data_IF_808656037504
#
_entry.id   IF_808656037504
#
_cell.length_a   1.000
_cell.length_b   1.000
_cell.length_c   1.000
_cell.angle_alpha   90.00
_cell.angle_beta   90.00
_cell.angle_gamma   90.00
#
_symmetry.space_group_name_H-M   'P 1'
#
loop_
_entity.id
_entity.type
_entity.pdbx_description
1 polymer ?
#
# COMPACT_ATOMS: atom_id res chain seq x y z
N UNK A 1 21.80 -7.38 1.49
CA UNK A 1 21.55 -7.39 3.40
C UNK A 1 20.07 -7.20 3.20
N UNK A 2 18.92 -8.13 3.93
CA UNK A 2 17.99 -8.26 4.25
C UNK A 2 17.13 -7.07 5.74
N UNK A 3 16.20 -6.26 5.88
CA UNK A 3 16.42 -4.89 6.82
C UNK A 3 14.78 -4.98 7.07
N UNK A 4 13.88 -5.05 7.78
CA UNK A 4 12.67 -4.22 7.79
C UNK A 4 12.40 -2.72 7.02
N UNK A 5 11.08 -2.37 6.53
CA UNK A 5 11.15 -1.41 5.53
C UNK A 5 11.14 -0.20 6.24
N UNK A 6 11.49 0.25 7.61
CA UNK A 6 11.51 1.53 8.26
C UNK A 6 13.31 2.07 7.90
N UNK A 7 13.72 0.81 7.65
CA UNK A 7 14.94 1.16 7.39
C UNK A 7 15.46 1.71 5.69
N UNK A 8 14.63 1.77 4.81
CA UNK A 8 14.75 2.96 4.08
C UNK A 8 14.82 4.45 4.14
N UNK A 9 14.21 4.54 4.95
CA UNK A 9 14.44 6.15 5.36
C UNK A 9 16.29 6.76 5.71
N UNK A 10 16.26 6.14 6.86
CA UNK A 10 17.79 6.09 7.11
C UNK A 10 19.00 5.86 5.77
N UNK A 11 18.47 5.28 5.24
CA UNK A 11 19.58 4.60 4.08
C UNK A 11 19.26 6.41 2.94
N UNK A 12 17.97 6.62 2.73
CA UNK A 12 18.05 7.54 2.13
C UNK A 12 18.47 8.83 2.49
N UNK A 13 18.06 8.94 3.69
CA UNK A 13 19.09 10.35 4.63
C UNK A 13 19.85 10.75 4.47
N UNK A 14 20.91 9.60 4.47
CA UNK A 14 22.14 9.75 3.99
C UNK A 14 22.59 9.69 2.90
N UNK A 15 22.06 9.49 1.76
CA UNK A 15 22.33 9.79 0.40
C UNK A 15 22.50 11.23 0.60
N UNK A 16 20.66 11.55 0.74
CA UNK A 16 20.91 13.46 0.91
C UNK A 16 21.56 14.12 1.59
N UNK A 17 22.54 13.27 2.87
CA UNK A 17 23.64 14.20 3.20
C UNK A 17 24.81 13.87 2.60
N UNK A 18 24.81 13.22 1.60
CA UNK A 18 26.06 13.00 0.33
C UNK A 18 25.94 13.97 -0.71
N UNK A 19 24.81 14.80 -0.52
CA UNK A 19 24.66 15.58 -1.49
C UNK A 19 23.38 14.87 -2.90
N UNK A 20 22.80 14.22 -2.65
CA UNK A 20 22.32 14.04 -3.85
C UNK A 20 20.79 14.15 -3.21
N UNK A 21 20.23 14.87 -4.01
CA UNK A 21 18.73 15.37 -4.23
C UNK A 21 18.01 14.93 -4.86
N UNK A 22 18.40 14.34 -5.77
CA UNK A 22 17.50 13.92 -6.90
C UNK A 22 17.77 12.38 -7.02
N UNK A 23 16.34 11.41 -6.96
CA UNK A 23 16.03 10.34 -7.02
C UNK A 23 15.66 9.35 -7.97
N UNK A 24 15.66 8.84 -8.77
CA UNK A 24 14.85 8.07 -9.62
C UNK A 24 15.02 6.51 -9.17
N UNK A 25 14.00 6.29 -9.64
CA UNK A 25 13.15 5.05 -9.32
C UNK A 25 12.60 3.94 -10.39
N UNK A 26 13.66 3.05 -10.79
CA UNK A 26 13.64 2.50 -12.39
C UNK A 26 12.31 1.02 -11.99
N UNK A 27 12.30 0.06 -12.49
CA UNK A 27 11.89 -0.92 -12.31
C UNK A 27 13.18 -2.07 -12.59
N UNK A 28 13.30 -3.04 -11.54
CA UNK A 28 14.34 -3.14 -11.37
C UNK A 28 15.22 -4.82 -12.02
N UNK A 29 14.38 -5.26 -13.20
CA UNK A 29 14.78 -6.30 -13.89
C UNK A 29 15.04 -5.75 -15.45
N UNK A 30 14.96 -4.89 -15.64
CA UNK A 30 14.94 -4.02 -16.80
C UNK A 30 15.82 -2.93 -16.74
N UNK A 31 16.81 -2.36 -17.35
CA UNK A 31 17.60 -1.32 -16.55
C UNK A 31 17.23 0.23 -17.22
N UNK A 32 16.01 0.03 -17.81
CA UNK A 32 15.74 1.44 -18.44
C UNK A 32 14.53 1.54 -18.33
N UNK A 33 13.39 1.06 -17.44
CA UNK A 33 11.89 1.84 -17.47
C UNK A 33 11.59 2.58 -15.88
N UNK A 34 11.81 3.60 -15.79
CA UNK A 34 11.14 4.81 -15.07
C UNK A 34 10.26 4.28 -14.65
N UNK A 35 9.65 4.57 -13.24
CA UNK A 35 8.73 4.22 -12.67
C UNK A 35 8.11 5.61 -12.06
N UNK A 36 8.83 6.34 -10.98
CA UNK A 36 8.92 7.68 -10.50
C UNK A 36 10.25 8.06 -10.26
N UNK A 37 10.03 9.71 -10.22
CA UNK A 37 11.03 10.28 -9.34
C UNK A 37 11.17 11.59 -8.48
N UNK A 38 12.03 12.05 -7.36
CA UNK A 38 11.58 12.76 -6.38
C UNK A 38 13.01 13.22 -6.68
N UNK A 39 12.82 15.13 -6.34
CA UNK A 39 13.96 15.74 -5.89
C UNK A 39 13.76 16.39 -4.45
N UNK A 40 14.53 16.45 -3.88
CA UNK A 40 14.61 16.55 -2.37
C UNK A 40 14.39 18.05 -2.01
N UNK A 41 13.90 18.82 -1.60
CA UNK A 41 14.11 20.38 -1.18
C UNK A 41 13.41 20.43 0.15
N UNK A 42 13.52 21.55 0.38
CA UNK A 42 13.10 22.38 1.81
C UNK A 42 12.20 21.23 2.41
N UNK A 43 13.17 20.06 3.21
CA UNK A 43 12.61 19.33 3.63
C UNK A 43 11.21 18.24 2.74
N UNK A 44 11.13 17.99 1.97
CA UNK A 44 10.14 17.51 0.68
C UNK A 44 10.63 17.12 -0.52
N UNK A 45 10.25 15.97 -0.59
CA UNK A 45 9.77 15.12 -2.28
C UNK A 45 8.60 15.86 -3.28
N UNK A 46 9.58 16.67 -4.18
CA UNK A 46 9.36 17.12 -5.54
C UNK A 46 9.12 15.79 -6.45
N UNK A 47 7.80 15.46 -6.59
CA UNK A 47 7.48 13.89 -7.37
C UNK A 47 6.52 14.03 -8.45
N UNK A 48 7.44 13.10 -9.52
CA UNK A 48 7.23 12.52 -11.06
C UNK A 48 6.58 11.60 -10.92
N UNK A 49 5.67 11.06 -11.65
CA UNK A 49 5.86 9.96 -12.41
C UNK A 49 5.28 9.54 -13.51
N UNK A 50 5.78 8.55 -14.65
CA UNK A 50 5.82 7.74 -16.01
C UNK A 50 4.31 8.50 -16.34
N UNK A 51 3.99 8.55 -17.74
CA UNK A 51 2.31 8.72 -18.00
C UNK A 51 2.03 7.37 -18.46
N UNK A 52 0.72 7.16 -18.37
CA UNK A 52 -0.07 5.87 -18.74
C UNK A 52 0.69 5.55 -20.34
N UNK A 53 0.48 6.00 -21.28
CA UNK A 53 0.64 6.07 -22.50
C UNK A 53 2.57 6.06 -22.63
N UNK A 54 3.56 6.46 -21.96
CA UNK A 54 4.93 5.58 -21.91
C UNK A 54 4.81 4.85 -21.32
N UNK A 55 4.65 4.55 -20.12
CA UNK A 55 4.58 2.82 -19.46
C UNK A 55 4.22 2.05 -20.23
N UNK A 56 3.06 1.88 -21.17
CA UNK A 56 2.45 0.95 -22.12
C UNK A 56 3.28 0.60 -22.82
N UNK A 57 4.11 1.83 -23.18
CA UNK A 57 5.24 1.30 -24.18
C UNK A 57 6.36 0.78 -24.02
N UNK A 58 6.36 0.78 -23.25
CA UNK A 58 8.13 0.54 -22.21
C UNK A 58 7.58 -0.97 -21.74
N UNK A 59 6.37 -1.30 -20.67
CA UNK A 59 5.96 -2.79 -20.07
C UNK A 59 5.05 -3.40 -20.81
N UNK A 60 4.95 -4.69 -21.57
CA UNK A 60 3.83 -5.17 -21.77
C UNK A 60 2.78 -5.92 -21.09
N UNK A 61 1.78 -5.63 -21.36
CA UNK A 61 0.26 -5.92 -20.86
C UNK A 61 0.16 -7.56 -20.80
N UNK A 62 0.33 -7.95 -19.53
CA UNK A 62 0.32 -9.40 -18.81
C UNK A 62 0.14 -9.85 -18.00
N UNK A 63 -0.23 -10.88 -17.36
CA UNK A 63 -1.02 -11.17 -16.41
C UNK A 63 -0.29 -11.15 -14.86
N UNK A 64 0.99 -11.62 -14.91
CA UNK A 64 1.97 -11.33 -13.65
C UNK A 64 3.09 -10.15 -14.04
N UNK A 65 2.76 -8.94 -14.83
CA UNK A 65 3.45 -8.34 -14.79
C UNK A 65 3.02 -6.91 -14.46
N UNK A 66 3.14 -6.10 -13.63
CA UNK A 66 2.68 -5.07 -12.83
C UNK A 66 2.22 -3.58 -14.53
N UNK A 67 0.88 -3.83 -14.13
CA UNK A 67 0.24 -2.55 -15.04
C UNK A 67 0.26 -1.50 -14.72
N UNK A 68 0.24 -0.08 -15.62
CA UNK A 68 0.12 1.17 -14.99
C UNK A 68 -0.87 1.23 -13.76
N UNK A 69 -2.39 0.68 -13.87
CA UNK A 69 -2.96 0.96 -12.90
C UNK A 69 -2.55 0.09 -11.19
N UNK A 70 -1.39 -0.95 -11.53
CA UNK A 70 -0.96 -1.12 -9.91
C UNK A 70 0.06 -0.38 -9.87
N UNK A 71 0.76 0.36 -10.83
CA UNK A 71 1.55 1.46 -10.69
C UNK A 71 1.21 2.69 -10.02
N UNK A 72 -0.31 3.19 -10.40
CA UNK A 72 -0.78 4.24 -10.10
C UNK A 72 -1.28 4.39 -8.65
N UNK A 73 -2.34 3.22 -8.64
CA UNK A 73 -3.25 2.78 -7.44
C UNK A 73 -2.45 2.05 -5.88
N UNK A 74 -1.64 1.06 -6.63
CA UNK A 74 -0.78 0.38 -5.24
C UNK A 74 -0.06 1.00 -4.93
N UNK A 75 1.35 1.73 -5.74
CA UNK A 75 2.35 2.52 -5.04
C UNK A 75 2.38 3.50 -5.30
N UNK A 76 1.80 4.28 -6.52
CA UNK A 76 1.89 5.73 -5.99
C UNK A 76 0.73 6.54 -5.49
N UNK A 77 -0.46 6.37 -5.10
CA UNK A 77 -1.81 6.74 -5.16
C UNK A 77 -1.40 6.51 -3.25
N UNK A 78 -1.85 5.32 -3.26
CA UNK A 78 -1.44 3.60 -1.83
C UNK A 78 -0.14 4.22 -1.21
N UNK A 79 0.99 4.91 -1.33
CA UNK A 79 1.80 5.50 -0.50
C UNK A 79 1.82 6.56 -0.31
N UNK A 80 0.91 7.26 -0.01
CA UNK A 80 0.59 9.10 0.40
C UNK A 80 0.65 9.80 -0.95
N UNK A 81 1.48 9.48 -2.19
CA UNK A 81 1.58 10.42 -3.24
C UNK A 81 0.45 10.72 -4.01
N UNK A 82 -0.32 10.97 -3.37
CA UNK A 82 -1.90 12.03 -4.01
C UNK A 82 -2.30 13.45 -3.55
N UNK A 83 -2.43 13.94 -4.64
CA UNK A 83 -3.25 15.49 -4.78
C UNK A 83 -4.11 15.62 -3.59
N UNK A 84 -3.99 16.21 -2.65
CA UNK A 84 -4.70 16.64 -1.70
C UNK A 84 -6.17 16.93 -2.04
N UNK A 85 -6.24 17.85 -3.29
CA UNK A 85 -7.33 18.10 -4.01
C UNK A 85 -8.46 17.29 -4.64
N UNK A 86 -7.84 15.76 -4.66
CA UNK A 86 -8.54 14.96 -4.90
C UNK A 86 -9.80 14.14 -3.98
N UNK A 87 -9.39 14.55 -2.72
CA UNK A 87 -9.65 14.36 -1.63
C UNK A 87 -10.32 15.10 -0.64
N UNK A 88 -10.95 16.44 -1.48
CA UNK A 88 -11.72 17.46 -1.31
C UNK A 88 -13.46 16.90 -0.95
N UNK A 89 -13.92 16.71 -2.28
CA UNK A 89 -15.03 15.74 -2.25
C UNK A 89 -15.24 15.32 -1.17
N UNK A 90 -14.52 14.20 -0.77
CA UNK A 90 -14.42 13.47 0.62
C UNK A 90 -14.34 13.62 1.57
N UNK A 91 -13.49 14.82 2.09
CA UNK A 91 -13.67 15.49 2.89
C UNK A 91 -14.88 16.40 3.19
N UNK A 92 -15.41 16.93 2.41
CA UNK A 92 -16.83 17.64 2.19
C UNK A 92 -17.73 16.33 2.63
N UNK A 93 -17.55 15.49 2.10
CA UNK A 93 -18.49 14.03 2.63
C UNK A 93 -18.73 13.67 4.18
N UNK A 94 -16.98 13.66 4.45
CA UNK A 94 -16.79 13.26 5.79
C UNK A 94 -17.78 14.23 6.80
N UNK A 95 -17.31 15.27 6.52
CA UNK A 95 -17.68 16.57 7.43
C UNK A 95 -19.36 16.61 7.37
N UNK A 96 -20.02 15.97 6.23
CA UNK A 96 -21.73 15.76 6.19
C UNK A 96 -22.14 14.58 7.23
N UNK A 97 -21.22 13.57 7.13
CA UNK A 97 -21.75 12.10 7.74
C UNK A 97 -21.29 12.68 8.97
N UNK A 98 -20.11 12.92 9.61
CA UNK A 98 -20.01 12.96 11.13
C UNK A 98 -20.44 14.71 12.05
N UNK A 99 -21.25 15.38 11.33
CA UNK A 99 -21.68 16.54 11.61
C UNK A 99 -22.40 16.70 12.91
N UNK A 100 -21.89 17.05 13.93
CA UNK A 100 -22.61 16.99 15.16
C UNK A 100 -23.96 17.87 15.54
N UNK A 101 -24.29 18.34 14.54
CA UNK A 101 -25.74 19.26 14.83
C UNK A 101 -26.48 18.77 14.78
N UNK A 102 -26.91 17.27 14.82
CA UNK A 102 -27.95 16.36 15.18
C UNK A 102 -27.59 16.15 16.62
N UNK A 103 -28.49 16.20 17.41
CA UNK A 103 -28.86 15.51 18.94
C UNK A 103 -28.75 14.15 19.12
N UNK A 104 -29.15 13.48 17.80
CA UNK A 104 -29.78 11.95 18.04
C UNK A 104 -29.11 11.29 16.75
N UNK A 105 -28.05 12.09 16.90
CA UNK A 105 -27.05 11.10 15.22
C UNK A 105 -26.57 9.81 15.95
N UNK A 106 -26.25 8.96 15.33
CA UNK A 106 -25.85 8.13 15.48
C UNK A 106 -24.40 7.87 15.55
N UNK A 107 -23.58 7.45 15.90
CA UNK A 107 -21.96 7.13 15.63
C UNK A 107 -21.73 6.27 14.21
N UNK A 108 -20.88 7.16 13.86
CA UNK A 108 -21.12 6.76 12.37
C UNK A 108 -19.48 5.71 12.45
N UNK A 109 -19.41 3.98 11.49
CA UNK A 109 -18.44 3.81 11.36
C UNK A 109 -18.40 2.90 10.03
N UNK A 110 -17.02 3.41 10.01
CA UNK A 110 -16.60 3.16 8.45
C UNK A 110 -15.91 1.35 7.94
N UNK A 111 -16.75 0.76 7.36
CA UNK A 111 -16.00 -0.49 6.94
C UNK A 111 -15.40 -0.75 5.76
N UNK A 112 -14.39 -1.63 6.02
CA UNK A 112 -13.57 -1.42 4.56
C UNK A 112 -13.77 -2.96 3.99
N UNK A 113 -13.61 -3.22 2.53
CA UNK A 113 -13.59 -4.56 2.06
C UNK A 113 -12.21 -5.06 1.33
N UNK A 114 -11.93 -6.00 0.87
CA UNK A 114 -10.64 -6.30 0.63
C UNK A 114 -9.84 -5.47 -0.63
N UNK A 115 -10.47 -4.76 -1.60
CA UNK A 115 -10.36 -4.06 -2.55
C UNK A 115 -9.64 -2.27 -1.93
N UNK A 116 -10.42 -2.01 -0.79
CA UNK A 116 -10.28 -0.41 -0.11
C UNK A 116 -8.72 -1.08 0.68
N UNK A 117 -8.72 -1.93 1.20
CA UNK A 117 -7.49 -2.22 1.89
C UNK A 117 -6.21 -2.42 1.04
N UNK A 118 -6.47 -2.92 -0.23
CA UNK A 118 -5.63 -3.21 -1.17
C UNK A 118 -4.96 -1.76 -1.94
N UNK A 119 -6.11 -1.12 -1.62
CA UNK A 119 -5.61 0.28 -2.14
C UNK A 119 -5.46 1.48 -1.08
N UNK A 120 -5.10 1.13 0.43
CA UNK A 120 -4.70 1.52 1.24
C UNK A 120 -5.92 3.16 1.80
N UNK A 121 -6.70 2.95 1.33
CA UNK A 121 -7.71 3.75 1.13
C UNK A 121 -7.79 4.70 2.66
N UNK A 122 -8.11 3.44 3.69
CA UNK A 122 -8.12 3.93 5.21
C UNK A 122 -6.80 4.77 5.53
N UNK A 123 -5.56 4.42 4.92
CA UNK A 123 -4.42 5.31 5.19
C UNK A 123 -4.57 6.65 4.79
N UNK A 124 -5.23 6.75 3.59
CA UNK A 124 -5.12 8.11 2.81
C UNK A 124 -6.53 8.58 3.54
N UNK A 125 -7.52 8.27 4.16
CA UNK A 125 -8.21 9.23 4.32
C UNK A 125 -7.61 9.44 5.78
N UNK A 126 -7.00 8.52 6.78
CA UNK A 126 -6.18 9.07 7.69
C UNK A 126 -5.91 10.23 7.90
N UNK A 127 -4.57 9.85 6.94
CA UNK A 127 -3.79 11.10 6.09
C UNK A 127 -4.10 12.73 6.11
N UNK A 128 -5.41 12.49 5.07
CA UNK A 128 -5.73 13.53 4.87
C UNK A 128 -7.19 14.02 4.97
N UNK A 129 -7.95 13.55 5.57
CA UNK A 129 -8.95 14.01 6.35
C UNK A 129 -8.78 14.01 7.89
N UNK A 130 -8.97 15.76 8.28
CA UNK A 130 -8.96 16.10 9.78
C UNK A 130 -9.97 14.93 10.32
N UNK A 131 -9.32 14.67 11.66
CA UNK A 131 -10.01 13.63 12.70
C UNK A 131 -10.71 12.78 12.33
N UNK A 132 -10.37 12.35 10.92
CA UNK A 132 -11.07 11.03 10.77
C UNK A 132 -11.02 9.70 11.50
N UNK A 133 -10.18 9.23 12.34
CA UNK A 133 -10.31 8.53 13.16
C UNK A 133 -10.42 8.57 14.34
N UNK A 134 -10.71 9.85 14.67
CA UNK A 134 -11.35 10.32 16.28
C UNK A 134 -12.92 10.93 16.10
N UNK A 135 -13.16 11.15 15.04
CA UNK A 135 -15.06 11.30 14.86
C UNK A 135 -15.78 10.18 14.51
N UNK A 136 -15.16 9.11 14.06
CA UNK A 136 -15.93 8.05 13.18
C UNK A 136 -14.70 6.50 13.54
N UNK A 137 -16.13 5.39 14.11
CA UNK A 137 -15.08 4.01 14.01
C UNK A 137 -14.64 3.46 13.02
N UNK A 138 -14.13 2.39 13.03
CA UNK A 138 -13.52 2.07 11.55
C UNK A 138 -13.39 0.58 11.88
N UNK A 139 -13.78 -0.76 10.92
CA UNK A 139 -14.09 -2.23 11.05
C UNK A 139 -13.40 -2.63 9.81
N UNK A 140 -13.35 -3.91 9.90
CA UNK A 140 -13.33 -5.22 8.81
C UNK A 140 -14.16 -6.52 9.16
N UNK A 141 -13.88 -7.28 8.43
CA UNK A 141 -14.55 -8.46 8.95
C UNK A 141 -13.51 -9.61 8.69
N UNK A 142 -13.49 -11.02 9.67
CA UNK A 142 -12.54 -11.84 9.52
C UNK A 142 -12.72 -12.63 7.57
N UNK A 143 -13.79 -12.41 6.91
CA UNK A 143 -14.41 -12.84 5.86
C UNK A 143 -13.25 -12.01 4.93
N UNK A 144 -12.79 -10.97 5.20
CA UNK A 144 -11.88 -9.55 4.47
C UNK A 144 -10.61 -10.57 4.56
N UNK A 145 -10.56 -10.64 5.85
CA UNK A 145 -8.73 -11.08 6.60
C UNK A 145 -8.44 -12.67 5.82
N UNK A 146 -9.40 -13.59 5.82
CA UNK A 146 -9.33 -14.59 5.14
C UNK A 146 -9.23 -14.44 3.63
N UNK A 147 -9.88 -13.84 2.89
CA UNK A 147 -10.02 -13.40 1.36
C UNK A 147 -8.94 -12.87 1.35
N UNK A 148 -8.18 -12.03 2.09
CA UNK A 148 -6.13 -11.51 1.79
C UNK A 148 -5.61 -12.53 2.03
N UNK A 149 -6.03 -13.57 2.96
CA UNK A 149 -4.81 -14.64 2.77
C UNK A 149 -5.35 -15.64 1.48
N UNK A 150 -6.16 -16.47 1.41
CA UNK A 150 -6.09 -16.49 -0.08
C UNK A 150 -5.32 -16.35 -0.98
N UNK A 151 -5.87 -14.56 -1.30
CA UNK A 151 -5.19 -14.40 -2.51
C UNK A 151 -3.41 -14.10 -1.95
N UNK A 152 -3.19 -14.47 -0.97
CA UNK A 152 -1.51 -14.15 -0.62
C UNK A 152 -0.84 -15.34 -1.14
N UNK A 153 -1.75 -16.54 -0.62
CA UNK A 153 -1.35 -17.79 -0.83
C UNK A 153 -1.26 -18.49 -1.99
N UNK A 154 -2.20 -18.01 -3.04
CA UNK A 154 -2.02 -18.08 -4.37
C UNK A 154 -0.37 -17.84 -4.86
N UNK A 155 0.52 -18.48 -4.79
CA UNK A 155 1.73 -18.82 -5.54
C UNK A 155 1.43 -18.93 -7.34
N UNK A 156 2.34 -18.78 -7.83
CA UNK A 156 3.32 -18.53 -8.84
C UNK A 156 3.61 -20.18 -9.37
N UNK A 157 3.42 -20.90 -9.93
CA UNK A 157 4.03 -22.24 -10.22
C UNK A 157 4.47 -22.38 -11.60
N UNK A 158 5.64 -22.44 -11.79
CA UNK A 158 6.48 -22.77 -12.61
C UNK A 158 6.06 -23.16 -14.14
N UNK A 159 5.11 -23.94 -13.91
CA UNK A 159 4.58 -24.22 -15.53
C UNK A 159 3.50 -23.39 -16.39
N UNK A 160 2.79 -22.06 -15.59
CA UNK A 160 1.92 -21.18 -15.42
C UNK A 160 2.61 -19.65 -16.14
N UNK A 161 4.03 -19.88 -16.31
CA UNK A 161 4.74 -18.34 -16.51
C UNK A 161 4.42 -18.51 -18.15
N UNK A 162 3.60 -17.28 -18.27
CA UNK A 162 3.81 -17.07 -20.08
C UNK A 162 4.86 -17.12 -20.68
N UNK A 163 5.45 -17.02 -21.71
CA UNK A 163 6.49 -17.49 -22.10
C UNK A 163 7.31 -15.69 -22.42
N UNK A 164 6.18 -15.15 -22.24
CA UNK A 164 6.53 -13.61 -22.52
C UNK A 164 7.33 -13.12 -21.05
N UNK A 165 7.13 -14.14 -19.89
CA UNK A 165 7.30 -13.35 -18.39
C UNK A 165 8.85 -14.15 -18.40
N UNK A 166 9.59 -14.77 -19.07
CA UNK A 166 10.65 -15.30 -19.16
C UNK A 166 11.16 -13.88 -20.21
N UNK A 167 10.86 -13.57 -20.97
CA UNK A 167 11.40 -12.25 -21.97
C UNK A 167 11.81 -11.14 -21.23
N UNK A 168 10.61 -11.27 -20.27
CA UNK A 168 10.66 -10.14 -19.22
C UNK A 168 12.06 -9.99 -18.18
N UNK A 169 11.85 -11.37 -17.50
CA UNK A 169 13.08 -11.22 -16.20
C UNK A 169 14.03 -12.83 -16.65
N UNK A 170 14.16 -13.23 -17.37
CA UNK A 170 15.19 -13.93 -17.82
C UNK A 170 15.54 -14.98 -16.76
N UNK A 171 17.22 -15.25 -16.48
CA UNK A 171 16.86 -15.95 -15.35
C UNK A 171 16.63 -15.68 -14.28
N UNK A 172 16.41 -14.51 -13.94
CA UNK A 172 15.65 -14.22 -12.55
C UNK A 172 14.23 -14.66 -12.02
N UNK A 173 13.46 -15.28 -13.03
CA UNK A 173 12.07 -15.72 -13.26
C UNK A 173 12.33 -16.91 -11.96
N UNK A 174 13.48 -17.58 -11.97
CA UNK A 174 13.13 -18.38 -10.45
C UNK A 174 13.17 -17.91 -9.58
N UNK A 175 13.50 -16.34 -9.04
CA UNK A 175 12.81 -16.00 -7.73
C UNK A 175 11.43 -15.68 -7.29
N UNK A 176 10.79 -15.72 -8.37
CA UNK A 176 9.26 -15.37 -8.65
C UNK A 176 8.45 -16.83 -8.21
N UNK A 177 9.91 -18.10 -8.12
CA UNK A 177 9.20 -19.41 -8.69
C UNK A 177 8.68 -19.83 -6.43
N UNK A 178 7.24 -20.84 -6.26
CA UNK A 178 6.95 -20.42 -4.98
C UNK A 178 6.66 -18.97 -4.13
N UNK A 179 6.55 -17.91 -4.94
CA UNK A 179 6.34 -16.87 -4.03
C UNK A 179 4.69 -16.43 -4.46
N UNK A 180 4.53 -15.37 -3.54
CA UNK A 180 3.03 -15.00 -4.00
C UNK A 180 3.12 -14.18 -5.66
N UNK A 181 1.96 -14.72 -6.25
CA UNK A 181 1.63 -13.62 -7.74
C UNK A 181 1.74 -12.44 -7.46
N UNK A 182 1.18 -11.22 -8.58
CA UNK A 182 0.88 -10.23 -8.64
C UNK A 182 0.12 -10.12 -7.18
N UNK A 183 -1.09 -10.29 -8.14
CA UNK A 183 -2.43 -10.37 -6.73
C UNK A 183 -2.27 -10.63 -5.67
N UNK A 184 -1.17 -11.76 -4.84
CA UNK A 184 -1.45 -12.22 -4.10
C UNK A 184 -0.17 -10.97 -3.31
N UNK A 185 1.12 -10.41 -3.97
CA UNK A 185 1.95 -9.25 -3.32
C UNK A 185 0.97 -8.45 -3.09
N UNK A 186 0.02 -7.77 -4.15
CA UNK A 186 -0.70 -6.69 -3.37
C UNK A 186 -1.69 -6.76 -2.34
N UNK A 187 -2.38 -8.00 -1.59
CA UNK A 187 -2.87 -8.58 -0.69
C UNK A 187 -1.98 -8.31 0.44
N UNK A 188 -0.61 -9.14 0.64
CA UNK A 188 0.00 -8.37 1.61
C UNK A 188 0.14 -7.12 2.17
N UNK A 189 0.59 -6.05 1.02
CA UNK A 189 0.74 -4.40 1.48
C UNK A 189 -0.94 -4.36 2.27
N UNK A 190 -1.59 -4.92 1.71
CA UNK A 190 -2.81 -4.57 2.68
C UNK A 190 -3.31 -4.86 4.62
N UNK A 191 -1.70 -6.17 4.58
CA UNK A 191 -2.11 -6.19 5.93
C UNK A 191 -1.77 -5.01 6.86
N UNK A 192 -1.09 -4.51 6.58
CA UNK A 192 -0.87 -2.88 7.08
C UNK A 192 -1.25 -2.57 7.99
N UNK A 193 -2.68 -2.07 6.86
CA UNK A 193 -3.84 -1.56 7.39
C UNK A 193 -4.67 -2.22 8.63
N UNK A 194 -4.53 -3.53 8.53
CA UNK A 194 -5.69 -4.40 9.60
C UNK A 194 -4.50 -4.56 10.16
N UNK A 195 -3.11 -4.42 10.80
CA UNK A 195 -2.70 -4.56 11.96
C UNK A 195 -2.69 -3.29 12.89
N UNK A 196 -2.73 -1.93 11.53
CA UNK A 196 -3.13 -0.99 12.37
C UNK A 196 -4.18 -0.32 13.29
N UNK A 197 -5.11 -1.27 12.12
CA UNK A 197 -6.72 -1.12 12.53
C UNK A 197 -6.86 -1.88 13.94
N UNK A 198 -6.22 -2.59 14.13
CA UNK A 198 -6.04 -3.93 15.05
C UNK A 198 -5.58 -3.54 17.09
N UNK A 199 -3.92 -3.24 15.99
CA UNK A 199 -3.03 -2.72 17.31
C UNK A 199 -3.16 -1.06 17.91
N UNK A 200 -3.29 -0.31 16.74
CA UNK A 200 -3.46 1.00 16.88
C UNK A 200 -5.07 1.63 17.28
N UNK A 201 -6.23 1.34 16.70
CA UNK A 201 -7.38 1.61 16.82
C UNK A 201 -8.02 0.95 17.77
N UNK A 202 -7.20 -0.48 18.09
CA UNK A 202 -8.05 -1.52 19.04
C UNK A 202 -9.12 -2.28 18.82
N UNK A 203 -9.56 -2.29 17.27
CA UNK A 203 -10.77 -3.14 16.70
C UNK A 203 -10.72 -4.14 16.48
N UNK A 204 -11.99 -4.55 17.03
CA UNK A 204 -12.00 -6.33 16.82
C UNK A 204 -12.91 -6.61 15.81
N UNK A 205 -12.42 -7.23 14.96
CA UNK A 205 -12.27 -8.02 13.61
C UNK A 205 -13.66 -8.64 13.80
N UNK A 206 -14.63 -8.13 12.89
CA UNK A 206 -15.93 -8.87 13.06
C UNK A 206 -16.28 -10.39 12.79
N UNK A 207 -16.68 -11.00 12.99
CA UNK A 207 -16.50 -12.34 13.01
C UNK A 207 -17.59 -12.73 11.85
N UNK A 208 -17.63 -13.40 10.90
CA UNK A 208 -18.12 -14.14 9.87
C UNK A 208 -18.59 -15.26 9.63
N UNK A 209 -19.91 -16.11 9.21
CA UNK A 209 -19.93 -17.43 9.49
C UNK A 209 -19.78 -17.97 7.51
N UNK A 210 -18.76 -17.11 6.95
CA UNK A 210 -18.30 -17.52 5.94
C UNK A 210 -17.44 -16.58 4.69
N UNK A 211 -17.11 -16.28 3.46
CA UNK A 211 -16.76 -16.24 2.58
C UNK A 211 -17.34 -15.28 1.57
N UNK A 212 -16.99 -14.03 1.17
CA UNK A 212 -17.96 -13.78 -0.39
C UNK A 212 -18.22 -12.15 0.36
N UNK A 213 -18.60 -11.69 -0.85
CA UNK A 213 -19.35 -10.03 -0.57
C UNK A 213 -20.59 -9.86 0.34
N UNK A 214 -21.42 -11.16 -0.59
CA UNK A 214 -22.74 -11.29 0.07
C UNK A 214 -22.58 -11.53 1.95
N UNK A 215 -21.37 -12.35 2.65
CA UNK A 215 -21.57 -12.61 3.37
C UNK A 215 -21.21 -11.10 4.47
N UNK A 216 -19.95 -10.36 3.95
CA UNK A 216 -19.10 -9.91 4.32
C UNK A 216 -20.25 -8.48 4.39
N UNK A 217 -20.76 -8.18 3.70
CA UNK A 217 -21.92 -6.91 3.73
C UNK A 217 -22.73 -7.32 4.51
N UNK A 218 -23.64 -8.51 5.15
CA UNK A 218 -24.36 -8.82 5.79
C UNK A 218 -23.39 -8.38 7.08
N UNK A 219 -22.24 -9.19 7.55
CA UNK A 219 -21.85 -8.70 8.63
C UNK A 219 -21.64 -7.33 8.84
N UNK A 220 -21.08 -6.64 8.26
CA UNK A 220 -21.06 -4.80 8.03
C UNK A 220 -22.32 -4.58 8.53
N UNK A 221 -23.77 -5.17 7.85
CA UNK A 221 -24.93 -4.48 7.93
C UNK A 221 -25.59 -5.01 9.06
N UNK A 222 -25.38 -6.14 9.60
CA UNK A 222 -25.71 -6.62 11.16
C UNK A 222 -25.16 -5.92 12.34
N UNK A 223 -23.64 -5.87 12.28
CA UNK A 223 -22.81 -4.97 12.70
C UNK A 223 -23.18 -3.44 13.22
N UNK A 224 -23.52 -2.64 11.84
CA UNK A 224 -24.19 -1.71 12.31
C UNK A 224 -25.41 -1.37 13.01
N UNK A 225 -26.43 -2.29 12.85
CA UNK A 225 -27.62 -2.63 13.12
C UNK A 225 -27.75 -2.90 14.86
N UNK A 226 -27.23 -3.88 15.11
CA UNK A 226 -26.89 -4.15 16.39
C UNK A 226 -26.05 -3.30 17.48
N UNK A 227 -25.31 -2.39 16.88
CA UNK A 227 -25.01 -1.20 17.76
C UNK A 227 -25.22 -0.06 17.76
N UNK A 228 -26.60 -0.09 16.61
CA UNK A 228 -27.25 1.60 16.14
C UNK A 228 -26.33 2.44 15.75
N UNK A 229 -25.63 2.08 14.86
CA UNK A 229 -24.91 3.09 14.16
C UNK A 229 -24.78 3.52 12.65
N UNK A 230 -24.31 4.40 12.20
CA UNK A 230 -24.61 4.47 10.93
C UNK A 230 -23.23 4.08 9.77
N UNK A 231 -23.67 3.27 9.41
CA UNK A 231 -22.72 1.94 8.63
C UNK A 231 -22.04 2.78 7.20
N UNK A 232 -20.84 2.65 6.90
CA UNK A 232 -20.26 3.45 5.35
C UNK A 232 -19.79 2.36 4.97
N UNK A 233 -20.10 1.80 3.83
CA UNK A 233 -18.70 0.95 3.13
C UNK A 233 -17.87 1.62 2.39
N UNK A 234 -16.49 1.64 2.58
CA UNK A 234 -15.59 2.21 1.88
C UNK A 234 -15.19 1.22 0.80
N UNK A 235 -15.23 1.27 -0.62
CA UNK A 235 -14.76 0.34 -1.60
C UNK A 235 -14.76 1.09 -3.16
N UNK A 236 -13.78 0.61 -3.85
CA UNK A 236 -13.96 0.64 -5.05
C UNK A 236 -14.84 -0.07 -6.46
N UNK A 237 -15.63 -0.93 -5.75
CA UNK A 237 -16.38 -1.83 -6.20
C UNK A 237 -17.49 -1.52 -6.31
N UNK A 238 -17.94 -0.69 -7.60
CA UNK A 238 -19.67 -0.58 -7.67
C UNK A 238 -20.61 -1.52 -7.61
N UNK A 239 -20.01 -2.61 -7.80
CA UNK A 239 -21.63 -3.88 -7.50
C UNK A 239 -21.59 -3.54 -6.08
N UNK A 240 -20.35 -3.73 -5.52
CA UNK A 240 -20.58 -3.92 -3.81
C UNK A 240 -21.26 -2.80 -3.26
N UNK A 241 -20.47 -1.49 -3.84
CA UNK A 241 -21.38 -0.18 -3.46
C UNK A 241 -22.76 -0.14 -3.68
N UNK A 242 -23.37 -0.42 -4.55
CA UNK A 242 -24.80 -0.89 -4.95
C UNK A 242 -25.51 -1.76 -4.06
N UNK A 243 -24.92 -2.85 -3.41
CA UNK A 243 -25.46 -3.74 -2.79
C UNK A 243 -25.66 -3.52 -1.15
N UNK A 244 -23.91 -2.68 -1.11
CA UNK A 244 -24.47 -1.78 0.06
C UNK A 244 -25.25 -0.76 0.77
N UNK A 245 -25.64 -0.08 -0.45
CA UNK A 245 -26.64 1.01 -0.67
C UNK A 245 -27.66 0.86 0.07
N UNK A 246 -28.54 -0.29 -0.41
CA UNK A 246 -29.76 -0.81 0.01
C UNK A 246 -29.67 -1.35 1.63
N UNK A 247 -28.49 -1.39 2.20
CA UNK A 247 -28.41 -2.11 3.81
C UNK A 247 -27.75 -0.55 4.88
N UNK A 248 -27.08 -0.34 4.11
CA UNK A 248 -26.02 0.71 5.11
C UNK A 248 -25.77 2.02 3.71
N UNK A 249 -25.06 2.82 4.55
CA UNK A 249 -24.04 3.80 2.96
C UNK A 249 -23.14 3.39 2.60
N UNK A 250 -22.36 3.83 1.28
CA UNK A 250 -21.52 3.61 0.99
C UNK A 250 -20.79 4.59 0.17
N UNK A 251 -19.45 4.43 0.34
CA UNK A 251 -18.46 5.37 -0.28
C UNK A 251 -17.76 4.45 -1.60
N UNK A 252 -18.09 4.82 -2.90
CA UNK A 252 -17.77 4.44 -4.05
C UNK A 252 -16.27 4.95 -4.30
N UNK A 253 -15.08 4.84 -4.04
CA UNK A 253 -13.76 5.30 -3.88
C UNK A 253 -13.56 5.08 -5.60
N UNK A 254 -12.96 6.96 -5.91
CA UNK A 254 -12.66 6.75 -6.96
C UNK A 254 -11.50 7.86 -7.63
N UNK A 255 -9.81 7.42 -7.59
CA UNK A 255 -8.99 8.78 -8.04
C UNK A 255 -8.94 8.46 -9.62
N UNK A 256 -8.73 9.70 -10.01
CA UNK A 256 -8.09 9.53 -11.30
C UNK A 256 -6.66 8.99 -11.50
N UNK A 257 -6.46 8.52 -12.28
CA UNK A 257 -5.40 7.53 -12.66
C UNK A 257 -3.96 8.52 -13.36
N UNK A 258 -4.18 9.62 -13.56
CA UNK A 258 -3.41 10.71 -13.77
C UNK A 258 -1.99 10.65 -13.28
N UNK A 259 -1.31 11.02 -14.12
CA UNK A 259 0.97 10.54 -13.35
C UNK A 259 0.59 11.96 -12.89
N UNK A 260 1.21 11.46 -11.74
CA UNK A 260 1.70 12.49 -10.96
C UNK A 260 2.93 13.79 -11.38
N UNK A 261 2.84 14.77 -11.50
CA UNK A 261 3.63 15.77 -11.45
C UNK A 261 3.91 17.35 -11.09
N UNK A 262 5.05 17.27 -10.81
CA UNK A 262 5.18 18.38 -9.28
C UNK A 262 4.50 18.24 -8.03
N UNK A 263 4.25 17.06 -7.58
CA UNK A 263 3.58 16.36 -6.31
C UNK A 263 4.47 16.93 -5.40
N UNK A 264 4.68 17.99 -4.58
CA UNK A 264 4.80 18.13 -3.06
C UNK A 264 4.32 17.20 -1.62
N UNK A 265 5.34 16.43 -1.77
CA UNK A 265 5.01 15.20 -0.49
C UNK A 265 6.07 15.28 0.69
N UNK A 266 5.73 14.47 1.82
CA UNK A 266 6.96 13.93 2.49
C UNK A 266 8.10 12.87 1.88
N UNK A 267 9.20 12.72 2.46
CA UNK A 267 9.80 11.82 2.20
C UNK A 267 9.63 10.76 2.52
N UNK A 268 8.92 10.12 3.74
CA UNK A 268 8.41 9.39 3.88
C UNK A 268 7.17 7.98 3.27
N UNK A 269 6.52 9.49 3.01
CA UNK A 269 5.58 8.69 1.42
C UNK A 269 6.48 8.69 -0.27
N UNK A 270 7.32 9.06 -0.20
CA UNK A 270 8.30 8.95 -1.74
C UNK A 270 9.10 7.12 -1.11
N UNK A 271 9.80 7.03 0.24
CA UNK A 271 9.66 6.13 0.65
C UNK A 271 8.83 4.77 1.24
N UNK A 272 7.72 4.85 1.38
CA UNK A 272 6.92 4.02 1.10
C UNK A 272 6.65 3.30 -0.25
N UNK A 273 6.62 4.56 -1.06
CA UNK A 273 6.23 4.05 -2.79
C UNK A 273 7.53 3.33 -3.13
N UNK A 274 8.68 3.25 -2.69
CA UNK A 274 9.78 2.51 -3.34
C UNK A 274 9.73 1.18 -2.61
N UNK A 275 9.46 1.02 -1.37
CA UNK A 275 8.64 0.13 -0.37
C UNK A 275 7.87 -1.05 -1.40
N UNK A 276 6.77 0.00 -1.47
CA UNK A 276 5.02 -0.89 -2.01
C UNK A 276 5.92 -1.10 -3.94
N UNK A 277 6.60 -0.60 -4.72
CA UNK A 277 7.35 -0.55 -5.95
C UNK A 277 7.89 -2.12 -6.17
N UNK A 278 8.95 -1.98 -4.59
CA UNK A 278 9.69 -3.39 -4.84
C UNK A 278 8.92 -4.61 -4.40
N UNK A 279 7.61 -4.43 -3.58
CA UNK A 279 6.69 -5.44 -3.35
C UNK A 279 6.07 -5.93 -5.01
N UNK A 280 5.06 -5.03 -5.55
CA UNK A 280 4.46 -5.26 -6.60
C UNK A 280 5.47 -5.50 -7.97
N UNK A 281 6.66 -5.19 -8.19
CA UNK A 281 7.12 -5.11 -9.22
C UNK A 281 8.64 -6.59 -8.86
N UNK A 282 9.01 -6.67 -7.34
CA UNK A 282 9.70 -8.10 -7.41
C UNK A 282 10.93 -6.95 -6.80
N UNK A 283 11.38 -6.25 -7.02
CA UNK A 283 12.97 -5.46 -6.97
C UNK A 283 12.43 -4.35 -7.88
N UNK A 284 13.39 -2.71 -7.10
CA UNK A 284 13.25 -1.60 -8.28
C UNK A 284 14.89 -1.39 -7.83
N UNK A 285 14.96 -0.51 -8.62
CA UNK A 285 16.38 0.49 -8.89
C UNK A 285 16.48 2.00 -8.18
N UNK A 286 16.88 2.12 -7.49
CA UNK A 286 16.75 3.43 -6.91
C UNK A 286 18.39 4.40 -7.58
N UNK A 287 18.61 5.41 -8.69
CA UNK A 287 19.89 6.14 -9.08
C UNK A 287 20.67 4.89 -9.37
N UNK A 288 20.34 3.99 -10.46
CA UNK A 288 21.45 2.81 -10.76
C UNK A 288 21.87 1.97 -9.43
N UNK A 289 22.27 2.76 -8.77
CA UNK A 289 23.06 1.96 -7.13
C UNK A 289 22.48 0.82 -6.10
N UNK A 290 21.54 2.07 -5.66
CA UNK A 290 20.76 1.28 -5.00
C UNK A 290 19.95 0.11 -5.43
N UNK A 291 19.81 -1.38 -5.23
CA UNK A 291 18.93 -2.17 -5.59
C UNK A 291 18.13 -2.12 -4.57
N UNK A 292 16.61 -2.09 -4.72
CA UNK A 292 15.58 -2.74 -3.41
C UNK A 292 14.39 -3.64 -3.80
N UNK A 293 14.94 -4.95 -2.93
CA UNK A 293 14.35 -6.00 -3.34
C UNK A 293 12.91 -6.53 -2.22
N UNK A 294 12.25 -6.42 -3.08
CA UNK A 294 10.18 -7.38 -2.38
C UNK A 294 10.41 -8.95 -2.33
N UNK A 295 11.04 -9.47 -3.71
CA UNK A 295 11.23 -10.44 -3.39
C UNK A 295 12.58 -11.36 -3.32
N UNK A 296 13.32 -12.28 -3.72
CA UNK A 296 14.32 -12.72 -3.34
C UNK A 296 13.77 -14.32 -3.24
N UNK A 297 15.03 -15.19 -3.70
CA UNK A 297 15.21 -16.45 -3.49
C UNK A 297 14.87 -17.02 -2.07
N UNK A 298 14.02 -17.47 -2.15
CA UNK A 298 13.74 -18.41 -0.19
C UNK A 298 12.85 -17.63 0.37
N UNK A 299 12.48 -16.07 0.18
CA UNK A 299 11.60 -15.34 1.00
C UNK A 299 10.72 -16.27 1.69
N UNK A 300 10.53 -16.29 3.22
CA UNK A 300 9.74 -16.85 4.07
C UNK A 300 9.16 -15.93 4.57
N UNK A 301 7.85 -16.52 4.95
CA UNK A 301 6.37 -15.98 5.47
C UNK A 301 6.87 -15.01 6.71
N UNK A 302 7.80 -15.41 7.60
CA UNK A 302 8.30 -14.01 8.43
C UNK A 302 9.15 -12.87 8.20
N UNK A 303 9.52 -13.12 6.82
CA UNK A 303 10.41 -11.86 6.46
C UNK A 303 9.04 -11.17 5.57
N UNK A 304 7.78 -11.82 5.25
CA UNK A 304 6.62 -11.28 4.49
C UNK A 304 5.75 -10.72 5.69
N UNK A 305 5.70 -11.42 6.92
CA UNK A 305 5.09 -10.40 7.71
C UNK A 305 5.72 -9.90 8.68
N UNK A 306 7.01 -9.55 8.58
CA UNK A 306 7.61 -8.40 9.35
C UNK A 306 8.21 -7.32 7.93
N UNK A 307 7.63 -7.51 6.86
CA UNK A 307 7.95 -6.50 5.88
C UNK A 307 9.67 -6.07 5.50
N UNK A 308 10.22 -7.78 5.73
CA UNK A 308 11.19 -7.38 5.38
C UNK A 308 11.74 -7.01 3.77
N UNK A 309 12.68 -6.60 3.25
CA UNK A 309 12.97 -6.04 2.30
C UNK A 309 14.64 -6.08 1.88
N UNK A 310 14.95 -6.77 0.72
CA UNK A 310 16.50 -6.59 0.63
C UNK A 310 16.95 -5.78 -0.15
N UNK A 311 18.19 -4.90 0.91
CA UNK A 311 18.69 -3.78 -0.25
C UNK A 311 20.24 -4.53 -0.34
N UNK A 312 20.84 -3.94 -1.92
CA UNK A 312 21.95 -4.20 -2.31
C UNK A 312 22.66 -2.35 -2.65
N UNK A 313 23.76 -2.48 -3.06
CA UNK A 313 24.65 -1.34 -3.20
C UNK A 313 24.95 -0.41 -2.27
N UNK A 314 24.46 0.18 -1.18
CA UNK A 314 24.75 0.45 -0.23
C UNK A 314 26.49 0.11 0.27
N UNK A 315 27.19 1.07 -0.51
CA UNK A 315 29.06 0.19 -0.36
C UNK A 315 30.08 1.17 0.84
N UNK A 316 28.88 1.01 1.89
CA UNK A 316 29.55 1.73 3.07
C UNK A 316 29.23 0.74 4.31
N UNK A 317 30.59 0.39 4.75
CA UNK A 317 30.49 -1.21 5.71
C UNK A 317 29.76 -0.37 7.19
N UNK A 318 29.78 1.33 7.12
CA UNK A 318 29.37 1.69 8.45
C UNK A 318 27.77 1.99 8.53
N UNK A 319 27.22 1.96 7.05
CA UNK A 319 26.11 1.79 7.08
C UNK A 319 25.47 0.49 7.31
N UNK A 320 25.85 -0.31 6.83
CA UNK A 320 25.89 -1.85 6.95
C UNK A 320 25.71 -2.04 8.41
N UNK A 321 27.03 -1.62 8.99
CA UNK A 321 26.90 -1.80 10.33
C UNK A 321 25.96 -1.29 11.07
N UNK A 322 25.50 -0.05 11.42
CA UNK A 322 24.27 0.89 11.35
C UNK A 322 23.06 0.09 11.22
N UNK A 323 22.87 0.07 10.13
CA UNK A 323 21.91 -1.15 9.53
C UNK A 323 21.67 -2.62 10.46
N UNK A 324 22.22 -3.31 10.52
CA UNK A 324 22.54 -4.43 11.20
C UNK A 324 22.06 -4.02 12.45
N UNK A 325 22.81 -3.16 13.67
CA UNK A 325 22.71 -2.81 14.52
C UNK A 325 20.93 -2.45 14.75
N UNK A 326 20.95 -1.44 13.81
CA UNK A 326 19.26 -1.00 14.02
C UNK A 326 18.22 -2.37 13.56
N UNK A 327 18.27 -2.70 13.15
CA UNK A 327 17.73 -4.50 12.48
C UNK A 327 17.40 -5.13 13.73
N UNK A 328 18.27 -5.50 14.49
CA UNK A 328 17.86 -6.00 15.76
C UNK A 328 17.46 -5.28 17.01
N UNK A 329 17.25 -4.19 17.04
CA UNK A 329 16.71 -3.47 17.82
C UNK A 329 15.11 -3.63 17.80
N UNK A 330 14.17 -3.87 18.46
CA UNK A 330 12.79 -4.22 18.70
C UNK A 330 12.06 -3.28 18.27
N UNK A 331 10.85 -3.48 16.81
CA UNK A 331 10.28 -2.67 16.98
C UNK A 331 9.61 -1.67 17.37
N UNK A 332 9.23 -1.93 18.88
CA UNK A 332 8.81 -0.91 20.12
C UNK A 332 10.01 0.06 20.38
N UNK A 333 10.78 0.06 19.64
CA UNK A 333 11.56 1.06 20.12
C UNK A 333 11.99 2.24 18.99
N UNK A 334 11.34 1.97 17.88
CA UNK A 334 11.11 2.98 16.20
C UNK A 334 9.71 3.96 16.95
N UNK A 335 8.91 2.89 17.17
CA UNK A 335 7.03 3.56 17.31
C UNK A 335 7.00 4.51 18.32
N UNK A 336 8.04 5.36 18.92
CA UNK A 336 7.41 6.25 20.23
C UNK A 336 8.35 7.82 19.39
N UNK A 337 8.21 7.98 18.47
CA UNK A 337 9.99 9.39 18.31
C UNK A 337 9.18 10.14 16.98
N UNK A 338 8.48 9.51 15.94
CA UNK A 338 8.51 10.31 14.81
C UNK A 338 7.35 10.71 14.20
N UNK A 339 5.90 10.23 14.85
CA UNK A 339 5.09 11.14 14.38
C UNK A 339 4.28 11.72 15.70
N UNK A 340 4.93 12.64 16.26
CA UNK A 340 4.20 13.85 17.27
C UNK A 340 4.59 14.98 16.38
#
# INVERSE_FOLDING_TARGET
MIVPKDLLIPIFNREIFKGTDRFEVYEGWRDEIPLFSGTYSDCRMRVDSIGKQEYRSLMPEAGEIPGYLDLNQKVIQASGMIDPDMLSGYRERFGKIVDDDEPFRRNVRFYYDTNSLMNNYFFLFREYIPDFTRRASHNTSLGVVSELEDIFDRKLKGHFFPDHFKDVYGKDDEIFHSQPNLYGRSARLAYSEIEYLKKELRVNILTDDGVGDRIILSSFAHDSQKLNLDGVLVTNDHIMAERAGMRMGSWLVRFDLSNVKGLNTRLEYFMEAVYRAAIIYGRVRVNHDIVVSGLWSRKRQEDWNSGHIMVEGCSDRDLERTLSIMSRVPEDFYGKGYYS
#
